data_IF_963600771489
#
_entry.id   IF_963600771489
#
_cell.length_a   1.000
_cell.length_b   1.000
_cell.length_c   1.000
_cell.angle_alpha   90.00
_cell.angle_beta   90.00
_cell.angle_gamma   90.00
#
_symmetry.space_group_name_H-M   'P 1'
#
loop_
_entity.id
_entity.type
_entity.pdbx_description
1 polymer ?
#
# COMPACT_ATOMS: atom_id res chain seq x y z
N UNK A 1 26.34 3.31 -10.89
CA UNK A 1 25.88 4.30 -10.14
C UNK A 1 24.52 3.86 -10.26
N UNK A 2 24.32 3.46 -8.59
CA UNK A 2 23.35 2.84 -8.02
C UNK A 2 22.45 3.71 -7.13
N UNK A 3 21.25 4.22 -7.77
CA UNK A 3 20.41 5.10 -6.69
C UNK A 3 19.01 4.30 -6.13
N UNK A 4 18.81 3.99 -4.83
CA UNK A 4 17.83 3.05 -4.55
C UNK A 4 16.86 3.86 -3.72
N UNK A 5 15.71 3.66 -3.36
CA UNK A 5 14.32 4.45 -2.66
C UNK A 5 14.84 3.44 -1.33
N UNK A 6 15.18 3.71 0.18
CA UNK A 6 15.63 3.20 1.11
C UNK A 6 14.19 3.42 2.03
N UNK A 7 13.76 4.60 1.84
CA UNK A 7 12.73 5.12 2.61
C UNK A 7 11.85 5.89 2.26
N UNK A 8 10.57 6.20 2.75
CA UNK A 8 9.55 7.36 2.67
C UNK A 8 8.48 7.03 3.97
N UNK A 9 7.97 8.08 4.35
CA UNK A 9 6.95 8.61 5.19
C UNK A 9 5.95 8.53 4.66
N UNK A 10 4.72 7.66 4.85
CA UNK A 10 3.53 8.11 4.48
C UNK A 10 2.39 8.34 5.60
N UNK A 11 1.71 9.38 5.06
CA UNK A 11 1.01 10.19 6.13
C UNK A 11 -0.69 9.04 6.55
N UNK A 12 -0.57 9.54 7.84
CA UNK A 12 -2.04 8.41 8.52
C UNK A 12 -2.54 9.51 9.37
N UNK A 13 -3.61 8.91 9.62
CA UNK A 13 -4.75 9.03 10.67
C UNK A 13 -4.29 8.34 11.77
N UNK A 14 -3.86 7.23 11.96
CA UNK A 14 -3.50 6.32 12.81
C UNK A 14 -2.47 5.75 12.55
N UNK A 15 -1.08 5.98 12.89
CA UNK A 15 0.05 5.05 12.08
C UNK A 15 0.17 3.82 12.84
N UNK A 16 -0.27 3.36 13.26
CA UNK A 16 -0.52 1.85 13.78
C UNK A 16 -1.38 0.88 12.25
N UNK A 17 -2.40 1.49 12.68
CA UNK A 17 -3.58 0.81 11.90
C UNK A 17 -3.34 1.24 10.77
N UNK A 18 -2.62 2.23 10.32
CA UNK A 18 -2.41 2.13 9.10
C UNK A 18 -1.26 1.53 8.28
N UNK A 19 -0.36 1.03 8.61
CA UNK A 19 0.71 0.10 8.81
C UNK A 19 0.01 -1.28 8.80
N UNK A 20 -0.92 -1.33 9.55
CA UNK A 20 -1.27 -2.62 9.91
C UNK A 20 -2.07 -3.33 8.50
N UNK A 21 -2.93 -2.41 8.37
CA UNK A 21 -3.85 -2.64 7.06
C UNK A 21 -2.90 -2.72 5.92
N UNK A 22 -2.25 -1.63 5.62
CA UNK A 22 -1.19 -2.21 4.41
C UNK A 22 -0.31 -3.39 4.24
N UNK A 23 0.01 -3.94 5.41
CA UNK A 23 0.67 -4.86 5.82
C UNK A 23 0.08 -5.97 5.73
N UNK A 24 -1.35 -6.19 6.01
CA UNK A 24 -2.26 -7.59 5.84
C UNK A 24 -2.84 -7.52 4.82
N UNK A 25 -3.24 -6.52 3.86
CA UNK A 25 -3.55 -6.44 2.51
C UNK A 25 -1.72 -6.78 1.73
N UNK A 26 -0.95 -6.64 1.08
CA UNK A 26 0.08 -6.62 0.85
C UNK A 26 0.67 -8.13 1.26
N UNK A 27 0.59 -8.53 2.27
CA UNK A 27 1.13 -9.55 2.98
C UNK A 27 2.56 -9.85 3.45
N UNK A 28 2.85 -8.40 3.92
CA UNK A 28 4.29 -8.07 4.79
C UNK A 28 4.20 -7.87 6.29
N UNK A 29 5.73 -7.86 6.13
CA UNK A 29 5.79 -7.61 7.81
C UNK A 29 5.37 -6.76 7.94
N UNK A 30 4.84 -6.09 9.35
CA UNK A 30 5.42 -5.01 10.23
C UNK A 30 6.50 -5.54 10.94
N UNK A 31 7.59 -3.94 11.18
CA UNK A 31 8.47 -4.08 11.97
C UNK A 31 8.06 -3.47 13.49
N UNK A 32 8.83 -3.05 14.33
CA UNK A 32 8.77 -2.74 15.89
C UNK A 32 8.72 -1.34 15.45
N UNK A 33 7.46 0.05 16.28
CA UNK A 33 7.48 1.46 16.29
C UNK A 33 8.64 1.84 16.26
N UNK A 34 9.25 2.71 15.68
CA UNK A 34 10.50 3.64 15.00
C UNK A 34 10.71 4.67 15.77
N UNK A 35 11.60 5.78 15.53
CA UNK A 35 11.57 7.06 16.30
C UNK A 35 11.47 6.91 17.44
N UNK A 36 11.68 8.30 17.62
CA UNK A 36 10.88 8.90 18.98
C UNK A 36 9.70 8.26 19.34
N UNK A 37 9.06 7.82 20.77
CA UNK A 37 8.02 7.81 21.42
C UNK A 37 7.35 6.79 20.28
N UNK A 38 7.88 6.28 19.35
CA UNK A 38 7.13 5.30 18.23
C UNK A 38 6.60 5.93 17.36
N UNK A 39 7.50 7.26 17.13
CA UNK A 39 6.58 8.09 15.87
C UNK A 39 6.70 7.41 14.50
N UNK A 40 7.37 6.51 13.82
CA UNK A 40 7.21 5.48 12.66
C UNK A 40 6.53 4.27 12.70
N UNK A 41 5.63 4.01 12.34
CA UNK A 41 4.86 2.81 12.20
C UNK A 41 5.42 1.72 11.11
N UNK A 42 6.63 1.10 10.89
CA UNK A 42 7.64 1.00 9.55
C UNK A 42 7.03 -0.44 9.04
N UNK A 43 6.49 -0.65 7.88
CA UNK A 43 6.21 -1.96 6.96
C UNK A 43 7.65 -2.32 6.02
N UNK A 44 8.34 -3.46 6.47
CA UNK A 44 9.21 -3.58 4.93
C UNK A 44 8.61 -3.98 3.66
N UNK A 45 8.46 -2.98 3.19
CA UNK A 45 8.28 -3.63 1.27
C UNK A 45 9.02 -4.90 0.64
N UNK A 46 10.73 -4.52 0.61
CA UNK A 46 11.31 -5.34 0.41
C UNK A 46 12.26 -5.46 1.51
N UNK A 47 13.67 -5.78 0.47
CA UNK A 47 15.09 -5.37 1.11
C UNK A 47 15.68 -4.34 1.13
N UNK A 48 15.42 -3.63 0.46
CA UNK A 48 15.49 -2.02 0.27
C UNK A 48 14.85 -0.86 0.73
N UNK A 49 13.48 -1.39 0.70
CA UNK A 49 12.82 -0.11 0.78
C UNK A 49 11.58 -0.59 1.86
N UNK A 50 11.49 0.68 2.80
CA UNK A 50 10.29 0.96 3.97
C UNK A 50 9.52 1.81 3.78
N UNK A 51 8.15 1.37 4.28
CA UNK A 51 7.21 2.66 4.29
C UNK A 51 7.14 2.94 6.19
N UNK A 52 7.33 4.22 6.40
CA UNK A 52 7.28 4.84 7.75
C UNK A 52 6.38 5.22 7.59
N UNK A 53 5.04 4.81 8.13
CA UNK A 53 3.83 5.28 8.61
C UNK A 53 3.64 6.39 9.76
N UNK A 54 3.49 7.91 9.68
CA UNK A 54 3.80 8.76 10.40
C UNK A 54 2.01 9.12 10.67
N UNK A 55 2.00 9.25 11.79
CA UNK A 55 0.37 9.81 11.88
C UNK A 55 0.62 11.59 12.36
N UNK A 56 -0.19 12.10 10.96
CA UNK A 56 -0.53 13.38 11.24
C UNK A 56 -1.69 14.63 11.29
N UNK A 57 -2.06 15.90 11.60
CA UNK A 57 -2.96 16.03 11.81
C UNK A 57 -4.54 16.15 10.62
N UNK A 58 -3.37 16.34 9.53
CA UNK A 58 -4.18 16.57 8.55
C UNK A 58 -3.40 15.85 7.07
N UNK A 59 -3.64 14.61 7.16
CA UNK A 59 -2.96 14.11 5.83
C UNK A 59 -3.44 14.35 4.62
N UNK A 60 -2.49 14.41 3.72
CA UNK A 60 -2.66 14.63 2.34
C UNK A 60 -2.21 13.23 1.61
N UNK A 61 -2.80 12.46 0.83
CA UNK A 61 -2.66 10.79 1.02
C UNK A 61 -1.64 11.06 -0.50
N UNK A 62 -1.10 10.32 -0.46
CA UNK A 62 0.16 9.66 -1.62
C UNK A 62 -0.47 9.02 -2.81
N UNK A 63 0.61 8.66 -3.62
CA UNK A 63 0.22 7.90 -4.60
C UNK A 63 1.44 6.65 -4.66
N UNK A 64 1.52 5.88 -4.39
CA UNK A 64 2.17 4.75 -4.19
C UNK A 64 2.01 3.37 -5.27
N UNK A 65 2.14 2.97 -6.41
CA UNK A 65 2.38 2.45 -7.41
C UNK A 65 3.49 1.02 -7.02
N UNK A 66 3.06 -0.47 -7.37
CA UNK A 66 3.58 -1.59 -6.89
C UNK A 66 3.43 -2.37 -7.93
N UNK A 67 4.81 -2.84 -8.92
CA UNK A 67 5.01 -3.87 -9.31
C UNK A 67 5.04 -5.27 -9.06
N UNK A 68 4.26 -6.14 -9.05
CA UNK A 68 4.11 -7.44 -8.69
C UNK A 68 4.25 -8.78 -9.77
N UNK A 69 4.40 -9.38 -8.53
CA UNK A 69 4.19 -11.00 -9.94
C UNK A 69 2.86 -11.27 -9.71
N UNK A 70 2.45 -11.95 -10.33
CA UNK A 70 1.05 -12.51 -10.96
C UNK A 70 0.26 -13.31 -10.11
N UNK A 71 1.38 -14.35 -8.95
CA UNK A 71 1.03 -14.83 -7.82
C UNK A 71 0.57 -14.17 -6.68
N UNK A 72 1.34 -13.12 -6.32
CA UNK A 72 1.48 -11.89 -5.47
C UNK A 72 0.13 -11.02 -5.86
N UNK A 73 -0.22 -10.78 -6.93
CA UNK A 73 -1.41 -10.10 -7.24
C UNK A 73 -2.47 -10.78 -6.55
N UNK A 74 -2.59 -12.38 -7.48
CA UNK A 74 -3.31 -13.30 -6.85
C UNK A 74 -3.93 -12.79 -5.24
N UNK A 75 -3.07 -13.34 -4.68
CA UNK A 75 -2.51 -13.15 -3.03
C UNK A 75 -3.69 -11.70 -2.78
N UNK A 76 -2.96 -10.29 -3.29
CA UNK A 76 -3.23 -9.37 -2.74
C UNK A 76 -4.86 -8.95 -2.85
N UNK A 77 -5.09 -9.70 -4.14
CA UNK A 77 -6.98 -9.35 -4.88
C UNK A 77 -7.22 -10.20 -3.87
N UNK A 78 -7.00 -11.35 -3.36
CA UNK A 78 -8.18 -12.44 -2.55
C UNK A 78 -7.97 -11.61 -1.13
N UNK A 79 -7.11 -11.40 -0.48
CA UNK A 79 -6.84 -10.26 0.81
C UNK A 79 -7.76 -9.19 0.72
N UNK A 80 -7.80 -8.29 -0.26
CA UNK A 80 -9.14 -7.37 0.00
C UNK A 80 -10.43 -8.14 -0.31
N UNK A 81 -10.48 -8.99 -1.09
CA UNK A 81 -11.83 -9.93 -1.11
C UNK A 81 -12.33 -9.90 0.22
N UNK A 82 -11.51 -10.58 1.00
CA UNK A 82 -11.62 -11.61 2.31
C UNK A 82 -11.93 -10.48 3.03
N UNK A 83 -11.45 -9.47 3.14
CA UNK A 83 -11.42 -8.33 4.49
C UNK A 83 -12.85 -7.44 3.69
N UNK A 84 -12.79 -7.60 2.75
CA UNK A 84 -14.28 -6.77 2.17
C UNK A 84 -13.39 -5.08 1.84
N UNK A 85 -12.82 -5.32 1.65
CA UNK A 85 -11.77 -3.65 1.35
C UNK A 85 -12.22 -3.56 -0.36
N UNK A 86 -12.66 -2.23 -0.77
CA UNK A 86 -12.88 -1.77 -2.19
C UNK A 86 -12.22 -1.48 -2.83
N UNK A 87 -11.94 -1.56 -3.82
CA UNK A 87 -10.97 -1.87 -4.93
C UNK A 87 -11.05 -1.74 -6.47
N UNK A 88 -10.41 -1.22 -7.16
CA UNK A 88 -11.30 -0.53 -8.53
C UNK A 88 -9.76 -0.46 -9.88
N UNK A 89 -10.61 -0.34 -10.67
CA UNK A 89 -9.25 -0.39 -12.22
C UNK A 89 -8.84 0.70 -12.49
N UNK A 90 -9.50 1.92 -11.20
CA UNK A 90 -8.67 3.02 -12.16
C UNK A 90 -8.63 4.52 -11.00
N UNK A 91 -7.88 5.44 -10.07
CA UNK A 91 -7.38 6.05 -9.52
C UNK A 91 -8.69 7.13 -8.95
N UNK A 92 -9.80 7.58 -10.17
CA UNK A 92 -10.64 8.07 -9.41
C UNK A 92 -11.95 7.38 -8.95
N UNK A 93 -11.94 5.79 -9.44
CA UNK A 93 -13.41 4.86 -9.24
C UNK A 93 -12.19 3.79 -8.57
N UNK A 94 -11.86 4.08 -7.37
CA UNK A 94 -10.74 3.00 -6.74
C UNK A 94 -11.92 1.76 -6.09
N UNK A 95 -13.27 1.55 -6.62
CA UNK A 95 -14.28 0.73 -5.29
C UNK A 95 -15.13 0.58 -6.40
N UNK A 96 -14.57 0.29 -7.76
CA UNK A 96 -15.74 -0.22 -8.93
C UNK A 96 -15.57 -2.04 -9.21
N UNK A 97 -14.49 -2.24 -8.25
CA UNK A 97 -14.24 -3.70 -8.31
C UNK A 97 -14.47 -4.80 -9.34
N UNK A 98 -13.28 -3.77 -10.79
CA UNK A 98 -12.50 -4.14 -11.74
C UNK A 98 -10.95 -4.39 -11.56
N UNK A 99 -10.44 -5.08 -11.63
CA UNK A 99 -8.94 -5.41 -12.04
C UNK A 99 -8.11 -5.40 -13.54
N UNK A 100 -8.89 -4.70 -14.77
CA UNK A 100 -8.81 -4.56 -16.13
C UNK A 100 -7.87 -3.53 -15.68
N UNK A 101 -6.67 -3.01 -15.58
CA UNK A 101 -5.81 -1.81 -15.49
C UNK A 101 -5.69 -1.38 -16.39
N UNK A 102 -5.30 -0.01 -17.06
CA UNK A 102 -5.31 0.59 -18.54
C UNK A 102 -4.10 0.29 -19.29
N UNK A 103 -2.95 0.01 -18.13
CA UNK A 103 -1.59 0.12 -18.52
C UNK A 103 -0.93 -1.22 -18.17
N UNK A 104 -1.33 -2.45 -17.72
CA UNK A 104 -1.07 -3.71 -17.52
C UNK A 104 -1.89 -4.34 -18.01
N UNK A 105 -2.08 -5.83 -17.86
CA UNK A 105 -2.40 -6.53 -18.31
C UNK A 105 -3.78 -6.75 -17.07
N UNK A 106 -3.14 -6.97 -15.26
CA UNK A 106 -4.16 -6.80 -14.25
C UNK A 106 -3.43 -5.59 -13.50
N UNK A 107 -4.96 -4.84 -12.91
CA UNK A 107 -4.03 -3.94 -11.79
C UNK A 107 -5.19 -3.41 -11.11
N UNK A 108 -4.89 -3.19 -9.76
CA UNK A 108 -5.97 -2.68 -9.09
C UNK A 108 -5.41 -1.39 -8.56
N UNK A 109 -6.34 -0.44 -7.73
CA UNK A 109 -6.19 0.57 -7.09
C UNK A 109 -7.11 0.40 -5.40
N UNK A 110 -6.53 0.74 -4.46
CA UNK A 110 -7.02 1.00 -2.78
C UNK A 110 -6.72 1.73 -2.09
N UNK A 111 -7.34 2.84 -1.59
CA UNK A 111 -7.16 3.59 -0.41
C UNK A 111 -7.22 2.94 1.20
N UNK A 112 -6.21 3.77 1.74
CA UNK A 112 -6.85 3.89 3.41
C UNK A 112 -7.32 5.20 3.70
N UNK A 113 -7.88 5.21 5.57
CA UNK A 113 -7.96 5.86 5.91
C UNK A 113 -7.66 7.56 5.51
N UNK A 114 -6.20 7.51 5.14
CA UNK A 114 -6.09 9.01 5.48
C UNK A 114 -5.87 9.25 3.44
N UNK A 115 -6.39 8.34 2.97
CA UNK A 115 -6.93 8.40 1.37
C UNK A 115 -5.32 8.71 0.52
N UNK A 116 -4.09 7.38 1.22
CA UNK A 116 -3.29 7.06 0.19
C UNK A 116 -4.05 5.88 -0.71
N UNK A 117 -3.72 6.50 -2.18
CA UNK A 117 -3.90 5.62 -3.03
C UNK A 117 -2.87 4.94 -3.91
N UNK A 118 -2.80 3.13 -3.22
CA UNK A 118 -2.06 2.31 -3.60
C UNK A 118 -2.92 1.33 -4.93
N UNK A 119 -1.82 1.73 -5.90
CA UNK A 119 -1.44 1.06 -7.28
C UNK A 119 -0.62 -0.51 -7.28
N UNK A 120 -1.48 -1.55 -7.48
CA UNK A 120 -0.61 -2.96 -7.73
C UNK A 120 -1.12 -3.49 -9.25
N UNK A 121 0.31 -3.59 -9.59
CA UNK A 121 0.32 -3.79 -11.34
C UNK A 121 1.01 -5.07 -11.09
N UNK A 122 0.33 -5.96 -12.30
CA UNK A 122 1.14 -7.00 -12.52
C UNK A 122 1.08 -7.48 -13.71
N UNK A 123 2.03 -8.19 -14.72
CA UNK A 123 2.37 -8.67 -16.05
C UNK A 123 1.85 -9.18 -16.80
N UNK A 124 0.78 -9.96 -15.50
CA UNK A 124 -0.12 -11.25 -16.81
C UNK A 124 -1.13 -10.90 -15.31
#
# INVERSE_FOLDING_TARGET
>A
MTITLNHTIVPAVDNRQAARFFASIMGLPELPPAGRAGHFAPVRVNEQLTLDFMTVAEPVGLHLAFDVDPDTFDQIWARLRAAGVPFGNHPAHPDNGRIDHPLCPRGLFFTDEARNLYEVMSPA
#
